data_IF_705166582090
#
_entry.id   IF_705166582090
#
_cell.length_a   1.000
_cell.length_b   1.000
_cell.length_c   1.000
_cell.angle_alpha   90.00
_cell.angle_beta   90.00
_cell.angle_gamma   90.00
#
_symmetry.space_group_name_H-M   'P 1'
#
loop_
_entity.id
_entity.type
_entity.pdbx_description
1 polymer ?
#
# COMPACT_ATOMS: atom_id res chain seq x y z
N UNK A 1 9.80 -5.16 -7.80
CA UNK A 1 8.63 -5.03 -8.07
C UNK A 1 7.98 -5.10 -6.38
N UNK A 2 6.83 -3.85 -5.95
CA UNK A 2 6.39 -3.79 -4.62
C UNK A 2 4.75 -3.87 -4.86
N UNK A 3 3.56 -4.63 -3.89
CA UNK A 3 2.86 -5.23 -3.82
C UNK A 3 2.11 -4.83 -2.60
N UNK A 4 1.17 -4.25 -2.33
CA UNK A 4 0.11 -4.23 -0.98
C UNK A 4 -0.45 -5.29 -1.07
N UNK A 5 -0.86 -6.32 -0.06
CA UNK A 5 -1.51 -7.32 -0.19
C UNK A 5 -2.48 -7.42 1.10
N UNK A 6 -4.17 -7.26 0.63
CA UNK A 6 -5.18 -6.83 2.26
C UNK A 6 -5.21 -8.48 2.72
N UNK A 7 -5.16 -8.78 4.12
CA UNK A 7 -5.62 -9.61 4.56
C UNK A 7 -6.55 -10.16 5.66
N UNK A 8 -7.42 -10.80 5.74
CA UNK A 8 -8.43 -11.11 6.75
C UNK A 8 -8.69 -12.29 6.90
N UNK A 9 -8.77 -12.61 8.29
CA UNK A 9 -9.31 -13.81 9.52
C UNK A 9 -10.07 -13.60 10.50
N UNK A 10 -10.88 -14.19 10.69
CA UNK A 10 -11.94 -14.42 11.57
C UNK A 10 -10.98 -15.19 12.97
N UNK A 11 -11.29 -14.42 14.09
CA UNK A 11 -10.74 -15.24 15.26
C UNK A 11 -11.21 -16.33 15.61
N UNK A 12 -11.60 -17.07 15.01
CA UNK A 12 -12.19 -18.22 14.82
C UNK A 12 -12.06 -19.47 13.75
N UNK A 13 -11.16 -18.83 13.20
CA UNK A 13 -11.11 -19.68 11.64
C UNK A 13 -9.64 -19.38 11.67
N UNK A 14 -9.05 -20.73 11.18
CA UNK A 14 -7.02 -21.39 11.54
C UNK A 14 -6.73 -20.44 10.19
N UNK A 15 -7.39 -20.26 9.14
CA UNK A 15 -7.01 -19.82 7.65
C UNK A 15 -7.73 -18.52 7.18
N UNK A 16 -7.04 -17.50 6.78
CA UNK A 16 -7.72 -16.23 6.53
C UNK A 16 -7.61 -16.27 4.94
N UNK A 17 -8.19 -15.03 4.56
CA UNK A 17 -8.45 -14.65 2.80
C UNK A 17 -7.64 -13.67 2.45
N UNK A 18 -7.44 -13.47 1.03
CA UNK A 18 -6.82 -11.77 0.75
C UNK A 18 -7.75 -11.47 0.16
N UNK A 19 -8.24 -10.38 0.37
CA UNK A 19 -9.27 -9.45 0.11
C UNK A 19 -8.65 -8.83 -1.41
N UNK A 20 -7.60 -8.23 -1.22
CA UNK A 20 -7.24 -7.69 -2.56
C UNK A 20 -6.02 -7.70 -2.67
N UNK A 21 -5.29 -7.22 -3.93
CA UNK A 21 -3.59 -7.29 -3.89
C UNK A 21 -3.85 -5.65 -5.03
N UNK A 22 -3.22 -4.79 -4.05
CA UNK A 22 -2.48 -3.69 -5.33
C UNK A 22 -1.21 -3.65 -5.68
N UNK A 23 -0.53 -3.51 -7.15
CA UNK A 23 0.80 -3.69 -7.66
C UNK A 23 0.77 -1.99 -7.46
N UNK A 24 2.09 -1.73 -7.36
CA UNK A 24 2.66 0.07 -7.31
C UNK A 24 3.57 0.36 -8.18
N UNK A 25 2.91 0.75 -9.53
CA UNK A 25 3.77 1.40 -10.53
C UNK A 25 4.43 2.75 -10.06
N UNK A 26 6.00 3.05 -9.94
CA UNK A 26 6.89 3.50 -9.71
C UNK A 26 6.57 5.17 -10.73
N UNK A 27 7.30 6.15 -10.16
CA UNK A 27 7.09 7.45 -10.99
C UNK A 27 9.00 7.05 -11.68
N UNK A 28 8.92 6.26 -12.68
CA UNK A 28 10.05 6.33 -14.18
C UNK A 28 9.56 6.98 -15.15
N UNK A 29 10.91 7.78 -15.13
CA UNK A 29 11.14 8.66 -16.83
C UNK A 29 11.80 7.21 -17.62
N UNK A 30 11.69 7.84 -18.97
CA UNK A 30 12.23 7.52 -19.80
C UNK A 30 12.96 8.24 -21.02
N UNK A 31 14.33 8.37 -21.16
CA UNK A 31 15.24 9.34 -21.55
C UNK A 31 14.38 9.16 -23.21
N UNK A 32 14.51 10.11 -24.21
CA UNK A 32 14.65 10.09 -25.28
C UNK A 32 15.86 10.63 -25.94
N UNK A 33 16.63 10.82 -25.46
CA UNK A 33 17.93 11.32 -25.67
C UNK A 33 18.23 12.93 -26.14
N UNK A 34 16.74 13.66 -25.70
CA UNK A 34 16.81 15.12 -26.46
C UNK A 34 15.98 16.33 -25.26
N UNK A 35 15.38 15.34 -24.24
CA UNK A 35 14.13 16.15 -23.46
C UNK A 35 14.77 16.21 -21.86
N UNK A 36 15.02 16.94 -21.15
CA UNK A 36 15.06 17.16 -19.69
C UNK A 36 14.40 16.14 -18.98
N UNK A 37 14.62 15.87 -17.58
CA UNK A 37 13.87 14.50 -16.87
C UNK A 37 12.77 15.61 -16.49
N UNK A 38 13.04 16.88 -16.67
CA UNK A 38 11.50 17.92 -15.82
C UNK A 38 10.85 17.97 -17.13
N UNK A 39 11.24 17.75 -18.40
CA UNK A 39 10.12 17.92 -19.51
C UNK A 39 9.59 16.78 -19.28
N UNK A 40 9.96 15.92 -19.24
CA UNK A 40 10.23 14.44 -19.68
C UNK A 40 8.57 14.28 -18.11
N UNK A 41 9.11 14.57 -17.16
CA UNK A 41 7.91 14.17 -15.77
C UNK A 41 6.73 15.37 -16.42
N UNK A 42 6.91 16.44 -16.76
CA UNK A 42 5.61 17.00 -17.64
C UNK A 42 4.76 16.60 -18.73
N UNK A 43 4.91 15.56 -19.55
CA UNK A 43 4.75 14.72 -20.36
C UNK A 43 3.68 13.82 -19.68
N UNK A 44 3.60 13.74 -18.34
CA UNK A 44 3.11 13.13 -17.77
C UNK A 44 1.85 13.84 -16.31
N UNK A 45 0.80 13.65 -16.86
CA UNK A 45 -0.07 14.65 -15.99
C UNK A 45 0.01 14.43 -14.28
N UNK A 46 0.35 12.90 -13.78
CA UNK A 46 0.07 12.88 -12.64
C UNK A 46 1.43 12.42 -12.07
N UNK A 47 3.03 12.93 -12.93
CA UNK A 47 4.47 13.27 -12.72
C UNK A 47 3.97 14.75 -12.34
N UNK A 48 3.30 15.37 -13.07
CA UNK A 48 3.87 16.81 -13.15
C UNK A 48 2.94 17.31 -11.60
N UNK A 49 2.37 16.76 -10.84
CA UNK A 49 1.67 16.85 -9.50
C UNK A 49 2.71 16.74 -9.10
N UNK A 50 3.82 15.87 -9.15
CA UNK A 50 4.94 15.85 -8.48
C UNK A 50 6.27 16.46 -8.41
N UNK A 51 5.44 17.56 -9.44
CA UNK A 51 7.28 18.62 -9.74
C UNK A 51 7.64 19.20 -9.01
N UNK A 52 6.83 19.73 -7.94
CA UNK A 52 7.30 20.45 -6.49
C UNK A 52 8.38 20.04 -5.92
N UNK A 53 7.53 18.59 -5.54
CA UNK A 53 8.16 17.93 -4.66
C UNK A 53 10.08 17.12 -5.02
N UNK A 54 9.70 16.93 -6.83
CA UNK A 54 10.87 16.32 -7.21
C UNK A 54 12.11 17.57 -7.53
N UNK A 55 11.36 19.17 -7.18
CA UNK A 55 12.21 20.33 -7.64
C UNK A 55 13.19 20.10 -6.40
N UNK A 56 12.72 20.32 -5.17
CA UNK A 56 13.24 20.28 -3.87
C UNK A 56 14.06 19.12 -3.40
N UNK A 57 13.78 17.93 -4.19
CA UNK A 57 15.16 16.72 -4.08
C UNK A 57 16.24 16.77 -5.45
N UNK A 58 15.82 16.72 -6.24
CA UNK A 58 16.69 16.61 -7.78
C UNK A 58 17.44 18.13 -8.08
N UNK A 59 16.43 19.06 -7.14
CA UNK A 59 17.50 20.54 -8.40
C UNK A 59 17.92 20.26 -9.30
N UNK A 60 19.15 21.20 -10.08
CA UNK A 60 19.59 21.17 -11.05
C UNK A 60 19.40 20.15 -11.41
N UNK A 61 19.56 18.61 -10.89
CA UNK A 61 19.58 17.16 -11.48
C UNK A 61 18.43 17.43 -12.37
N UNK A 62 17.16 17.98 -12.41
CA UNK A 62 16.45 17.60 -13.27
C UNK A 62 16.53 18.57 -14.98
N UNK A 63 17.61 19.00 -15.01
CA UNK A 63 17.79 19.78 -16.05
C UNK A 63 18.72 18.59 -17.12
N UNK A 64 19.17 17.66 -16.46
CA UNK A 64 19.80 16.48 -17.27
C UNK A 64 19.29 16.40 -18.23
N UNK A 65 19.70 15.62 -19.25
CA UNK A 65 18.70 14.83 -20.89
C UNK A 65 19.13 13.81 -20.36
N UNK A 66 18.43 12.73 -20.12
CA UNK A 66 18.91 11.49 -19.89
C UNK A 66 18.75 10.44 -21.52
N UNK A 67 19.97 9.89 -21.88
CA UNK A 67 19.95 9.21 -23.17
C UNK A 67 18.97 8.27 -23.59
N UNK A 68 18.61 8.02 -24.81
CA UNK A 68 17.63 7.43 -25.33
C UNK A 68 17.19 5.71 -24.90
N UNK A 69 16.30 5.26 -24.32
CA UNK A 69 15.66 4.50 -23.72
C UNK A 69 16.25 4.36 -22.01
N UNK A 70 17.05 5.06 -21.56
CA UNK A 70 17.75 4.96 -20.46
C UNK A 70 16.31 5.36 -19.48
N UNK A 71 16.30 4.30 -18.14
CA UNK A 71 14.98 4.66 -17.63
C UNK A 71 15.48 4.99 -15.86
N UNK A 72 14.91 6.13 -15.42
CA UNK A 72 14.77 6.60 -14.35
C UNK A 72 13.89 6.62 -13.42
N UNK A 73 14.07 5.78 -12.14
CA UNK A 73 13.01 5.70 -11.14
C UNK A 73 13.48 6.85 -9.93
N UNK A 74 12.47 8.09 -10.26
CA UNK A 74 12.83 9.15 -9.52
C UNK A 74 12.03 9.10 -7.86
N UNK A 75 11.03 7.69 -7.98
CA UNK A 75 10.94 7.94 -6.38
C UNK A 75 11.22 6.64 -6.25
N UNK A 76 11.95 6.07 -5.65
CA UNK A 76 12.34 4.89 -5.22
C UNK A 76 11.19 3.85 -4.26
N UNK A 77 10.58 4.23 -3.88
CA UNK A 77 8.81 3.52 -3.03
C UNK A 77 7.43 3.64 -3.34
N UNK A 78 7.14 3.11 -3.69
CA UNK A 78 5.77 2.47 -4.03
C UNK A 78 4.46 3.46 -3.01
N UNK A 79 5.06 4.84 -2.71
CA UNK A 79 4.12 5.87 -2.19
C UNK A 79 2.99 6.53 -3.38
N UNK A 80 1.39 6.42 -2.92
CA UNK A 80 0.49 7.22 -3.48
C UNK A 80 1.03 8.64 -4.07
N UNK A 81 1.12 9.25 -2.41
CA UNK A 81 1.07 10.59 -2.17
C UNK A 81 2.21 11.29 -3.27
N UNK A 82 3.27 10.02 -3.65
CA UNK A 82 4.78 10.71 -4.05
C UNK A 82 4.91 10.61 -5.74
N UNK A 83 3.36 10.10 -6.06
CA UNK A 83 3.24 9.64 -7.25
C UNK A 83 3.41 8.42 -8.31
N UNK A 84 3.27 7.46 -6.95
CA UNK A 84 3.36 5.84 -7.81
C UNK A 84 1.35 5.56 -8.03
N UNK A 85 1.67 4.77 -9.04
CA UNK A 85 0.05 4.74 -9.29
C UNK A 85 -0.20 3.18 -8.88
N UNK A 86 -1.13 3.20 -7.92
CA UNK A 86 -1.92 1.99 -7.98
C UNK A 86 -2.54 1.36 -8.75
N UNK A 87 -2.42 -0.29 -9.08
CA UNK A 87 -3.01 -1.06 -9.88
C UNK A 87 -3.46 -2.35 -9.16
N UNK A 88 -5.30 -2.14 -9.33
CA UNK A 88 -5.43 -3.49 -8.78
C UNK A 88 -5.22 -5.04 -9.45
N UNK A 89 -4.59 -5.57 -8.75
CA UNK A 89 -4.00 -6.72 -9.25
C UNK A 89 -4.86 -8.06 -8.67
N UNK A 90 -5.73 -7.98 -8.05
CA UNK A 90 -6.42 -9.00 -7.40
C UNK A 90 -6.66 -10.14 -7.90
N UNK A 91 -6.86 -10.29 -9.30
CA UNK A 91 -6.85 -11.29 -10.23
C UNK A 91 -6.07 -12.31 -10.21
N UNK A 92 -4.62 -12.55 -9.11
CA UNK A 92 -3.58 -12.98 -8.88
C UNK A 92 -3.44 -13.12 -7.53
N UNK A 93 -4.39 -13.40 -6.94
CA UNK A 93 -5.00 -13.58 -5.72
C UNK A 93 -5.05 -15.87 -5.91
N UNK A 94 -3.92 -16.24 -5.52
CA UNK A 94 -4.16 -17.61 -5.46
C UNK A 94 -4.53 -18.54 -4.35
N UNK A 95 -4.48 -19.64 -3.78
CA UNK A 95 -4.24 -20.24 -2.78
C UNK A 95 -2.96 -20.42 -1.77
N UNK A 96 -2.07 -20.49 -3.08
CA UNK A 96 -0.67 -21.05 -2.59
C UNK A 96 -0.29 -19.82 -2.48
N UNK A 97 -0.57 -18.32 -2.99
CA UNK A 97 -0.15 -16.60 -2.35
C UNK A 97 -1.29 -16.76 -0.55
N UNK A 98 -2.29 -17.35 -0.90
CA UNK A 98 -2.99 -17.02 0.49
C UNK A 98 -2.17 -18.23 1.27
N UNK A 99 -1.56 -18.94 1.36
CA UNK A 99 -1.37 -20.11 2.39
C UNK A 99 -0.09 -19.42 2.75
N UNK A 100 0.71 -18.69 2.06
CA UNK A 100 2.26 -17.93 2.43
C UNK A 100 1.88 -17.12 2.87
N UNK A 101 1.12 -15.75 2.61
CA UNK A 101 0.61 -14.83 3.42
C UNK A 101 0.31 -15.29 4.72
N UNK A 102 -0.66 -16.05 4.91
CA UNK A 102 -1.73 -16.59 6.22
C UNK A 102 -0.72 -17.41 7.37
N UNK A 103 0.26 -17.91 6.83
CA UNK A 103 1.46 -18.53 7.63
C UNK A 103 2.80 -17.40 8.10
N UNK A 104 2.59 -15.97 7.05
CA UNK A 104 3.40 -15.05 7.83
C UNK A 104 1.96 -14.24 9.05
N UNK A 105 1.03 -14.17 9.03
CA UNK A 105 -0.22 -13.58 9.55
C UNK A 105 -0.69 -13.96 10.79
N UNK A 106 -0.34 -15.29 10.70
CA UNK A 106 -0.53 -16.64 11.99
C UNK A 106 0.23 -16.43 13.09
N UNK A 107 1.48 -16.07 12.93
CA UNK A 107 2.64 -16.04 13.21
C UNK A 107 2.50 -14.82 14.44
N UNK A 108 2.16 -13.47 13.98
CA UNK A 108 1.78 -11.94 14.86
C UNK A 108 0.52 -12.25 15.25
N UNK A 109 0.52 -12.74 16.93
CA UNK A 109 -0.89 -12.49 17.71
C UNK A 109 -1.87 -11.23 17.52
N UNK A 110 -2.47 -11.96 17.45
CA UNK A 110 -3.29 -10.92 17.28
C UNK A 110 -4.11 -10.79 16.07
N UNK A 111 -3.10 -10.65 15.25
CA UNK A 111 -3.55 -10.17 13.76
C UNK A 111 -4.26 -10.75 12.98
N UNK A 112 -5.62 -9.74 12.62
CA UNK A 112 -6.61 -10.47 11.61
C UNK A 112 -6.96 -9.70 11.02
N UNK A 113 -6.52 -8.53 10.51
CA UNK A 113 -6.99 -7.80 9.73
C UNK A 113 -6.32 -6.47 9.41
N UNK A 114 -5.51 -6.65 7.84
CA UNK A 114 -4.49 -5.76 7.68
C UNK A 114 -3.87 -5.75 6.15
N UNK A 115 -2.59 -5.06 6.08
CA UNK A 115 -2.17 -4.86 4.60
C UNK A 115 -0.52 -5.13 4.75
N UNK A 116 -0.42 -5.78 4.29
CA UNK A 116 1.45 -6.52 3.85
C UNK A 116 2.06 -5.74 2.84
N UNK A 117 2.93 -4.50 3.03
CA UNK A 117 3.71 -4.36 1.94
C UNK A 117 4.46 -5.19 1.86
N UNK A 118 5.03 -5.70 0.47
CA UNK A 118 5.79 -6.38 0.42
C UNK A 118 6.88 -6.37 -1.33
N UNK A 119 8.07 -6.42 -0.85
CA UNK A 119 9.29 -6.65 -2.40
C UNK A 119 9.17 -7.49 -2.63
N UNK A 120 9.69 -7.70 -3.56
CA UNK A 120 9.54 -9.06 -4.17
C UNK A 120 10.14 -9.37 -5.43
N UNK A 121 11.00 -10.17 -5.90
CA UNK A 121 12.10 -10.70 -7.27
C UNK A 121 10.83 -10.87 -8.41
N UNK A 122 10.20 -11.85 -8.47
CA UNK A 122 9.35 -12.37 -9.63
C UNK A 122 8.08 -12.45 -9.06
N UNK A 123 6.81 -13.13 -9.18
CA UNK A 123 5.63 -13.66 -8.81
C UNK A 123 5.74 -14.80 -8.25
N UNK A 124 6.18 -15.70 -9.16
CA UNK A 124 6.07 -17.15 -9.17
C UNK A 124 7.11 -17.50 -8.10
N UNK A 125 8.20 -16.47 -7.19
CA UNK A 125 9.20 -16.52 -6.26
C UNK A 125 7.92 -16.14 -5.22
N UNK A 126 7.56 -15.29 -4.84
CA UNK A 126 6.28 -14.91 -4.15
C UNK A 126 5.56 -15.86 -3.85
N UNK A 127 5.11 -16.39 -4.39
CA UNK A 127 3.78 -17.44 -4.41
C UNK A 127 4.07 -19.00 -4.15
N UNK A 128 5.83 -18.93 -3.73
CA UNK A 128 6.31 -20.02 -3.69
C UNK A 128 7.29 -19.55 -1.85
N UNK A 129 6.46 -18.43 -1.68
CA UNK A 129 7.17 -17.91 -0.27
C UNK A 129 8.99 -18.04 0.01
N UNK A 130 9.00 -16.95 -1.24
CA UNK A 130 10.69 -17.65 -1.51
C UNK A 130 11.40 -15.94 -2.01
N UNK A 131 12.05 -15.54 -1.72
CA UNK A 131 12.93 -14.37 -2.61
C UNK A 131 11.93 -12.59 -2.40
N UNK A 132 11.05 -13.02 -1.16
CA UNK A 132 10.38 -11.88 -0.59
C UNK A 132 10.87 -11.17 0.34
N UNK A 133 10.69 -9.86 0.37
CA UNK A 133 10.71 -8.94 1.50
C UNK A 133 9.52 -8.54 2.22
N UNK A 134 8.80 -8.88 3.01
CA UNK A 134 8.02 -7.58 4.20
C UNK A 134 8.31 -6.45 4.34
N UNK A 135 8.22 -5.52 4.17
CA UNK A 135 8.61 -4.03 4.02
C UNK A 135 7.45 -3.51 5.30
N UNK A 136 6.50 -3.38 5.29
CA UNK A 136 5.68 -2.97 6.13
C UNK A 136 4.23 -3.89 6.33
N UNK A 137 3.76 -3.74 8.07
CA UNK A 137 2.36 -4.55 8.39
C UNK A 137 1.50 -3.18 8.52
N UNK A 138 0.75 -3.08 8.33
CA UNK A 138 -0.42 -1.90 7.76
C UNK A 138 -1.85 -2.59 8.79
N UNK A 139 -2.03 -2.38 10.34
CA UNK A 139 -3.21 -3.28 10.81
C UNK A 139 -4.50 -2.33 10.41
N UNK A 140 -5.31 -2.40 11.47
CA UNK A 140 -6.80 -1.98 11.39
C UNK A 140 -6.93 -0.79 10.70
N UNK A 141 -6.25 0.52 10.71
CA UNK A 141 -5.84 2.09 9.85
C UNK A 141 -6.03 1.86 8.48
N UNK A 142 -5.39 0.23 7.83
CA UNK A 142 -5.33 0.39 6.79
C UNK A 142 -6.85 0.43 5.63
N UNK A 143 -6.67 0.95 4.50
CA UNK A 143 -7.69 0.76 3.84
C UNK A 143 -6.97 -0.48 2.51
N UNK A 144 -8.04 -0.69 1.79
CA UNK A 144 -7.81 -1.52 0.44
C UNK A 144 -7.50 -0.53 -0.61
N UNK A 145 -6.05 -0.46 -0.72
CA UNK A 145 -5.65 0.54 -1.58
C UNK A 145 -5.55 -0.17 -3.19
N UNK A 146 -6.15 -1.04 -3.42
CA UNK A 146 -6.58 -1.47 -5.05
C UNK A 146 -7.46 -0.69 -4.94
N UNK A 147 -8.44 -0.24 -4.90
CA UNK A 147 -9.37 0.75 -5.31
C UNK A 147 -8.94 1.72 -5.81
N UNK A 148 -7.86 2.50 -5.92
CA UNK A 148 -7.29 3.55 -6.19
C UNK A 148 -6.83 3.36 -7.45
N UNK A 149 -7.09 2.23 -8.31
CA UNK A 149 -6.60 1.64 -9.57
C UNK A 149 -7.77 2.59 -10.14
N UNK A 150 -7.34 3.59 -10.96
CA UNK A 150 -8.01 4.46 -12.11
C UNK A 150 -9.36 3.93 -12.74
N UNK A 151 -8.86 2.18 -13.27
CA UNK A 151 -9.97 1.24 -13.93
C UNK A 151 -11.71 1.24 -12.93
N UNK A 152 -11.48 2.00 -11.31
CA UNK A 152 -12.42 1.30 -10.97
C UNK A 152 -13.49 2.80 -10.77
N UNK A 153 -14.56 2.58 -10.67
CA UNK A 153 -15.71 3.44 -10.31
C UNK A 153 -15.98 3.96 -8.87
N UNK A 154 -16.17 4.97 -8.57
CA UNK A 154 -16.37 5.05 -6.91
C UNK A 154 -17.24 4.52 -6.67
N UNK A 155 -18.17 4.12 -6.89
CA UNK A 155 -18.99 2.77 -6.58
C UNK A 155 -18.32 1.60 -6.18
N UNK A 156 -17.67 0.75 -7.07
CA UNK A 156 -16.67 0.14 -6.65
C UNK A 156 -15.86 0.12 -5.45
N UNK A 157 -15.49 1.48 -5.42
CA UNK A 157 -14.54 1.70 -4.36
C UNK A 157 -15.19 1.71 -2.95
N UNK A 158 -16.45 2.91 -2.95
CA UNK A 158 -17.47 2.58 -1.90
C UNK A 158 -17.88 1.49 -1.17
N UNK A 159 -18.54 0.25 -1.97
CA UNK A 159 -18.51 -0.87 -2.02
C UNK A 159 -17.12 -2.03 -1.53
N UNK A 160 -16.20 -1.90 -1.82
CA UNK A 160 -14.92 -2.38 -1.34
C UNK A 160 -14.65 -1.74 0.11
N UNK A 161 -14.36 0.04 0.23
CA UNK A 161 -14.83 -0.14 2.07
C UNK A 161 -15.69 -0.36 2.62
N UNK A 162 -17.02 -0.31 2.68
CA UNK A 162 -17.80 -1.18 3.22
C UNK A 162 -17.84 -2.33 3.38
N UNK A 163 -17.13 -3.07 2.44
CA UNK A 163 -17.28 -4.68 2.40
C UNK A 163 -16.04 -4.77 3.75
N UNK A 164 -14.75 -3.77 3.71
CA UNK A 164 -13.69 -4.09 4.54
C UNK A 164 -13.76 -3.35 6.14
N UNK A 165 -15.16 -2.36 6.17
CA UNK A 165 -14.85 -2.03 7.29
C UNK A 165 -16.10 -3.13 7.99
N UNK A 166 -16.92 -3.93 6.93
CA UNK A 166 -17.58 -4.51 8.09
C UNK A 166 -16.93 -5.86 8.20
N UNK A 167 -15.96 -6.29 7.66
CA UNK A 167 -14.89 -7.15 8.05
C UNK A 167 -14.78 -6.96 9.57
N UNK A 168 -14.03 -5.71 9.79
CA UNK A 168 -13.13 -5.38 10.51
C UNK A 168 -14.10 -5.51 11.80
N UNK A 169 -15.63 -4.49 11.66
CA UNK A 169 -16.67 -5.04 12.86
C UNK A 169 -16.80 -6.14 13.00
N UNK A 170 -16.98 -7.52 12.32
CA UNK A 170 -17.26 -8.46 12.71
C UNK A 170 -16.23 -8.98 13.00
N UNK A 171 -15.22 -8.48 12.87
CA UNK A 171 -13.80 -9.48 13.53
C UNK A 171 -13.70 -8.66 15.19
N UNK A 172 -13.85 -7.06 15.23
CA UNK A 172 -13.88 -6.77 16.54
C UNK A 172 -15.08 -7.41 17.66
N UNK A 173 -16.14 -7.34 17.30
CA UNK A 173 -17.26 -8.35 17.59
C UNK A 173 -16.88 -9.62 17.85
N UNK A 174 -16.30 -10.29 17.01
CA UNK A 174 -15.78 -11.50 17.45
C UNK A 174 -14.47 -11.96 18.84
N UNK A 175 -14.21 -10.77 19.14
CA UNK A 175 -12.99 -10.54 19.80
C UNK A 175 -13.30 -10.39 21.09
N UNK A 176 -14.27 -9.53 20.97
CA UNK A 176 -15.25 -8.95 22.39
C UNK A 176 -15.63 -9.85 23.06
N UNK A 177 -15.98 -10.94 21.80
CA UNK A 177 -16.56 -12.26 22.67
C UNK A 177 -15.93 -13.02 23.43
N UNK A 178 -14.78 -12.86 23.04
CA UNK A 178 -13.26 -13.00 23.71
C UNK A 178 -12.85 -13.01 24.83
N UNK A 179 -13.05 -11.63 25.51
CA UNK A 179 -13.02 -11.33 26.39
C UNK A 179 -12.26 -10.10 26.37
N UNK A 180 -12.02 -9.66 24.92
CA UNK A 180 -10.87 -8.02 24.40
C UNK A 180 -12.13 -7.38 24.44
N UNK A 181 -12.23 -6.60 25.66
CA UNK A 181 -13.24 -4.58 25.83
C UNK A 181 -13.01 -4.03 24.44
N UNK A 182 -13.87 -3.68 24.32
CA UNK A 182 -13.82 -2.24 23.69
C UNK A 182 -13.15 -1.14 23.49
N UNK A 183 -12.48 -0.06 23.27
CA UNK A 183 -12.02 1.25 23.78
C UNK A 183 -13.37 2.14 23.89
N UNK A 184 -12.91 2.23 25.56
CA UNK A 184 -14.31 3.36 25.57
C UNK A 184 -13.83 4.75 24.83
N UNK A 185 -15.36 5.63 24.67
CA UNK A 185 -14.91 6.81 23.81
C UNK A 185 -13.81 8.27 24.30
N UNK A 186 -13.38 7.88 25.94
CA UNK A 186 -12.50 8.52 26.29
C UNK A 186 -11.21 8.03 26.36
N UNK A 187 -10.79 6.77 26.47
CA UNK A 187 -9.58 6.28 25.58
C UNK A 187 -9.29 6.22 23.98
N UNK A 188 -10.28 5.95 23.18
CA UNK A 188 -10.25 6.06 21.86
C UNK A 188 -10.17 7.86 21.63
N UNK A 189 -10.20 8.75 21.78
CA UNK A 189 -10.37 9.99 21.93
C UNK A 189 -8.90 10.59 22.56
N UNK A 190 -8.40 9.63 23.61
CA UNK A 190 -6.83 9.66 24.36
C UNK A 190 -5.69 9.73 22.91
N UNK A 191 -5.82 8.39 22.35
CA UNK A 191 -5.56 7.70 21.60
C UNK A 191 -5.04 8.55 20.36
N UNK A 192 -6.24 9.04 20.20
CA UNK A 192 -6.29 9.62 18.43
C UNK A 192 -5.48 11.16 18.82
N UNK A 193 -5.23 11.78 20.18
CA UNK A 193 -4.95 13.02 20.17
C UNK A 193 -3.54 13.31 20.41
N UNK A 194 -3.04 11.78 20.97
CA UNK A 194 -1.35 11.14 20.91
C UNK A 194 -1.22 11.05 19.22
N UNK A 195 -2.02 10.14 19.03
CA UNK A 195 -1.22 9.67 16.80
C UNK A 195 -1.03 11.23 16.70
N UNK A 196 -2.35 12.26 16.53
CA UNK A 196 -2.04 13.91 16.13
C UNK A 196 -0.91 13.92 16.21
N UNK A 197 -0.85 14.49 17.70
CA UNK A 197 0.63 15.14 17.85
C UNK A 197 2.00 14.13 17.18
N UNK A 198 1.65 12.88 17.44
CA UNK A 198 2.93 12.43 17.21
C UNK A 198 3.50 12.66 15.22
N UNK A 199 2.23 12.55 14.89
CA UNK A 199 2.25 13.07 13.27
C UNK A 199 2.95 14.04 12.86
N UNK A 200 2.05 15.21 13.73
CA UNK A 200 3.16 16.70 13.42
C UNK A 200 4.24 16.96 14.03
N UNK A 201 5.24 16.08 14.74
CA UNK A 201 6.36 16.46 14.91
C UNK A 201 6.91 15.64 13.93
N UNK A 202 6.28 14.55 12.92
CA UNK A 202 7.19 13.91 11.95
C UNK A 202 6.94 14.76 11.29
N UNK A 203 6.37 15.62 10.91
CA UNK A 203 6.57 16.64 9.61
C UNK A 203 7.02 17.49 9.73
N UNK A 204 7.32 18.06 11.08
CA UNK A 204 8.14 19.17 11.03
C UNK A 204 9.57 18.55 11.83
N UNK A 205 10.10 17.43 10.61
CA UNK A 205 11.24 17.34 10.76
C UNK A 205 11.45 17.13 9.10
#
# INVERSE_FOLDING_TARGET
>A
NEVGIFYVRFPHEKRGKLTGIVAKEFLIVQGDGTSTMEQLILTNPRYALQLQSLKREYGKRLKIVLPRDEKKNLVPFGNHARGAKFIDASNLISDKLTEVINNICTKIPEFYFGRLDVMYKNWEDLENGINFQLVEINGSGSEPTHIYDPKHSLFFAWKELARHITFMYKISAANNKRGFAYLSRKEGMKEYKLHLKQSEKIVSF
#
